data_IF_864560903367
#
_entry.id   IF_864560903367
#
_cell.length_a   1.000
_cell.length_b   1.000
_cell.length_c   1.000
_cell.angle_alpha   90.00
_cell.angle_beta   90.00
_cell.angle_gamma   90.00
#
_symmetry.space_group_name_H-M   'P 1'
#
loop_
_entity.id
_entity.type
_entity.pdbx_description
1 polymer ?
#
# COMPACT_ATOMS: atom_id res chain seq x y z
N UNK A 1 20.52 -21.45 -10.59
CA UNK A 1 20.72 -20.31 -11.31
C UNK A 1 19.54 -19.89 -11.15
N UNK A 2 19.41 -19.20 -10.20
CA UNK A 2 17.80 -18.31 -9.34
C UNK A 2 17.70 -17.38 -10.02
N UNK A 3 16.77 -16.90 -11.14
CA UNK A 3 16.09 -15.97 -12.42
C UNK A 3 15.08 -15.37 -11.57
N UNK A 4 15.02 -14.18 -10.81
CA UNK A 4 14.10 -13.80 -10.58
C UNK A 4 13.23 -13.31 -11.86
N UNK A 5 12.18 -13.87 -11.57
CA UNK A 5 10.80 -13.97 -12.80
C UNK A 5 9.87 -12.67 -12.69
N UNK A 6 10.65 -11.37 -13.40
CA UNK A 6 9.70 -10.19 -13.61
C UNK A 6 8.49 -10.86 -14.10
N UNK A 7 7.08 -10.50 -13.62
CA UNK A 7 6.42 -10.54 -14.06
C UNK A 7 5.66 -8.94 -15.05
N UNK A 8 5.44 -8.70 -16.31
CA UNK A 8 5.52 -7.72 -16.78
C UNK A 8 4.68 -6.92 -16.16
N UNK A 9 3.89 -5.59 -16.68
CA UNK A 9 3.67 -4.69 -15.26
C UNK A 9 2.05 -5.07 -16.27
N UNK A 10 1.48 -5.17 -17.63
CA UNK A 10 -0.01 -5.81 -18.05
C UNK A 10 -0.25 -7.07 -17.45
N UNK A 11 0.80 -7.91 -17.46
CA UNK A 11 0.44 -9.27 -17.21
C UNK A 11 -0.08 -9.23 -14.95
N UNK A 12 0.79 -8.15 -14.23
CA UNK A 12 0.25 -7.79 -12.96
C UNK A 12 -0.85 -7.02 -12.97
N UNK A 13 -0.89 -6.25 -13.96
CA UNK A 13 -2.69 -5.72 -14.10
C UNK A 13 -3.96 -6.35 -14.33
N UNK A 14 -3.96 -7.35 -14.91
CA UNK A 14 -4.29 -8.22 -15.40
C UNK A 14 -4.49 -9.13 -14.23
N UNK A 15 -3.83 -9.69 -13.39
CA UNK A 15 -3.71 -10.48 -12.25
C UNK A 15 -4.43 -9.39 -11.23
N UNK A 16 -3.97 -8.61 -11.13
CA UNK A 16 -5.02 -7.80 -9.71
C UNK A 16 -5.78 -7.16 -10.17
N UNK A 17 -6.63 -6.80 -11.17
CA UNK A 17 -7.47 -5.79 -11.67
C UNK A 17 -8.47 -6.44 -13.32
N UNK A 18 -7.94 -7.52 -13.37
CA UNK A 18 -8.64 -8.05 -14.35
C UNK A 18 -8.14 -7.63 -15.62
N UNK A 19 -7.76 -6.10 -15.95
CA UNK A 19 -7.30 -5.33 -17.19
C UNK A 19 -6.64 -4.65 -17.04
N UNK A 20 -5.83 -3.93 -18.08
CA UNK A 20 -5.06 -3.04 -18.19
C UNK A 20 -5.16 -1.71 -17.94
N UNK A 21 -6.32 -1.38 -18.59
CA UNK A 21 -7.10 -0.30 -18.29
C UNK A 21 -7.29 0.44 -17.12
N UNK A 22 -8.19 -0.49 -16.02
CA UNK A 22 -8.28 -0.41 -15.16
C UNK A 22 -6.90 -0.12 -13.98
N UNK A 23 -6.00 -1.26 -13.98
CA UNK A 23 -4.93 -1.20 -13.52
C UNK A 23 -3.97 0.41 -13.78
N UNK A 24 -4.14 0.85 -14.48
CA UNK A 24 -3.42 1.60 -15.10
C UNK A 24 -3.93 2.92 -14.51
N UNK A 25 -5.38 3.02 -14.61
CA UNK A 25 -6.40 3.89 -13.58
C UNK A 25 -5.83 4.16 -12.18
N UNK A 26 -6.11 2.84 -11.37
CA UNK A 26 -5.50 2.76 -10.23
C UNK A 26 -4.45 3.07 -9.85
N UNK A 27 -3.33 2.99 -10.61
CA UNK A 27 -1.80 3.34 -10.44
C UNK A 27 -1.90 4.63 -10.62
N UNK A 28 -2.33 5.40 -11.44
CA UNK A 28 -2.40 6.56 -11.84
C UNK A 28 -3.23 7.49 -10.43
N UNK A 29 -4.10 6.81 -9.79
CA UNK A 29 -5.28 7.92 -8.94
C UNK A 29 -4.03 7.32 -7.34
N UNK A 30 -3.48 6.21 -7.21
CA UNK A 30 -2.04 6.10 -5.87
C UNK A 30 -1.35 6.84 -6.35
N UNK A 31 -0.65 7.17 -7.58
CA UNK A 31 0.90 8.30 -7.26
C UNK A 31 -0.08 9.85 -7.31
N UNK A 32 -0.98 10.05 -7.55
CA UNK A 32 -2.33 11.66 -7.41
C UNK A 32 -2.35 11.43 -5.89
N UNK A 33 -2.49 10.49 -5.25
CA UNK A 33 -2.81 10.34 -4.15
C UNK A 33 -1.84 10.69 -3.04
N UNK A 34 -0.70 9.96 -3.06
CA UNK A 34 0.74 10.09 -2.68
C UNK A 34 1.34 11.81 -2.96
N UNK A 35 1.31 11.92 -4.09
CA UNK A 35 1.78 13.59 -4.75
C UNK A 35 1.42 14.34 -3.35
N UNK A 36 -0.56 14.42 -3.75
CA UNK A 36 -1.46 15.25 -2.89
C UNK A 36 -0.74 14.87 -1.47
N UNK A 37 -0.28 13.65 -0.91
CA UNK A 37 0.05 13.74 0.60
C UNK A 37 1.47 14.22 0.94
N UNK A 38 2.19 13.97 -0.02
CA UNK A 38 3.67 14.42 -0.03
C UNK A 38 3.84 15.95 0.17
N UNK A 39 3.36 16.81 -1.01
CA UNK A 39 2.93 18.28 -0.80
C UNK A 39 2.17 18.63 0.04
N UNK A 40 1.21 18.19 1.00
CA UNK A 40 0.66 18.74 2.22
C UNK A 40 1.83 18.22 3.21
N UNK A 41 2.66 17.16 3.37
CA UNK A 41 3.39 17.16 4.31
C UNK A 41 4.28 17.79 4.56
N UNK A 42 5.02 18.21 2.85
CA UNK A 42 6.50 19.11 2.78
C UNK A 42 5.93 20.36 2.71
N UNK A 43 4.62 20.80 3.12
CA UNK A 43 4.09 22.19 3.12
C UNK A 43 3.89 22.57 4.50
N UNK A 44 3.62 21.82 5.34
CA UNK A 44 3.60 21.56 6.82
C UNK A 44 4.73 21.57 7.41
N UNK A 45 5.94 20.89 7.04
CA UNK A 45 6.60 20.90 7.32
C UNK A 45 8.16 20.84 6.69
N UNK A 46 8.54 22.30 5.89
CA UNK A 46 9.56 23.23 5.64
C UNK A 46 10.56 22.45 5.57
N UNK A 47 11.63 21.79 4.89
CA UNK A 47 12.84 21.47 4.79
C UNK A 47 13.53 20.30 6.15
N UNK A 48 12.15 19.91 6.45
CA UNK A 48 12.76 18.67 7.40
C UNK A 48 12.62 17.16 6.35
N UNK A 49 13.21 16.24 7.10
CA UNK A 49 13.15 14.89 6.94
C UNK A 49 11.92 14.38 7.84
N UNK A 50 11.25 12.66 6.66
CA UNK A 50 10.52 12.63 7.11
C UNK A 50 9.73 11.24 7.00
N UNK A 51 9.84 10.27 7.63
CA UNK A 51 9.25 8.99 7.00
C UNK A 51 7.97 8.53 7.25
N UNK A 52 7.59 8.37 5.92
CA UNK A 52 5.99 8.16 5.70
C UNK A 52 5.87 6.78 6.36
N UNK A 53 4.93 6.00 6.70
CA UNK A 53 4.02 4.95 6.71
C UNK A 53 2.66 4.72 6.88
N UNK A 54 1.92 3.73 5.66
CA UNK A 54 0.95 3.96 4.88
C UNK A 54 0.31 2.32 5.78
N UNK A 55 -0.79 2.11 6.01
CA UNK A 55 -1.98 1.08 5.97
C UNK A 55 -3.26 0.82 5.23
N UNK A 56 -3.32 0.26 4.61
CA UNK A 56 -4.63 0.35 3.49
C UNK A 56 -6.12 -0.49 4.68
N UNK A 57 -6.78 0.25 5.03
CA UNK A 57 -7.69 -1.05 5.99
C UNK A 57 -8.53 -1.75 4.61
N UNK A 58 -9.30 -2.76 5.40
CA UNK A 58 -9.92 -3.89 4.57
C UNK A 58 -10.57 -3.55 3.56
N UNK A 59 -11.60 -2.05 3.79
CA UNK A 59 -12.72 -1.49 3.09
C UNK A 59 -11.85 -1.32 1.71
N UNK A 60 -10.59 -0.94 1.54
CA UNK A 60 -9.87 -0.69 0.86
C UNK A 60 -10.46 1.20 0.04
N UNK A 61 -10.78 1.33 1.02
CA UNK A 61 -11.26 3.15 0.80
C UNK A 61 -11.17 4.03 2.39
N UNK A 62 -10.24 3.66 2.95
CA UNK A 62 -9.72 4.02 4.22
C UNK A 62 -8.14 3.69 4.08
N UNK A 63 -7.13 4.87 4.63
CA UNK A 63 -6.19 4.75 4.65
C UNK A 63 -5.50 5.17 5.94
N UNK A 64 -4.64 4.77 6.94
CA UNK A 64 -4.05 5.30 8.00
C UNK A 64 -2.42 5.79 7.45
N UNK A 65 -2.04 7.00 7.94
CA UNK A 65 -0.88 7.68 7.50
C UNK A 65 -0.18 8.03 8.81
N UNK A 66 1.05 7.21 8.84
CA UNK A 66 1.95 7.86 10.22
C UNK A 66 2.92 8.62 9.17
N UNK A 67 3.22 9.64 9.87
CA UNK A 67 4.62 10.63 9.45
C UNK A 67 5.22 10.85 10.62
N UNK A 68 6.88 10.22 10.91
CA UNK A 68 7.46 10.66 12.10
C UNK A 68 8.30 11.97 11.16
N UNK A 69 8.34 12.82 11.63
CA UNK A 69 9.10 14.02 11.72
C UNK A 69 10.27 13.88 12.40
N UNK A 70 11.27 13.62 11.56
CA UNK A 70 12.76 13.27 12.00
C UNK A 70 13.17 14.39 12.79
N UNK A 71 13.94 14.82 13.96
CA UNK A 71 14.68 15.68 14.34
C UNK A 71 13.67 17.14 14.77
N UNK A 72 12.71 16.91 14.77
CA UNK A 72 11.66 17.86 14.90
C UNK A 72 11.89 18.66 16.32
N UNK A 73 11.90 18.22 17.39
CA UNK A 73 12.62 18.40 18.25
C UNK A 73 14.02 19.04 18.89
N UNK A 74 14.86 19.13 17.79
CA UNK A 74 16.74 18.60 17.93
C UNK A 74 17.02 19.74 16.37
N UNK A 75 16.98 20.78 16.74
CA UNK A 75 17.70 21.76 15.58
C UNK A 75 19.20 21.49 14.53
N UNK A 76 19.32 20.28 15.08
CA UNK A 76 20.11 19.31 14.52
C UNK A 76 20.06 19.28 12.91
N UNK A 77 20.96 19.36 11.83
CA UNK A 77 20.66 18.59 10.48
C UNK A 77 20.96 17.13 10.50
N UNK A 78 20.12 16.71 9.77
CA UNK A 78 19.78 15.25 9.39
C UNK A 78 21.50 14.58 9.42
N UNK A 79 21.92 14.23 9.92
CA UNK A 79 22.99 13.00 9.80
C UNK A 79 22.08 11.60 9.49
N UNK A 80 22.13 11.26 7.71
CA UNK A 80 21.28 10.36 7.47
C UNK A 80 22.40 9.28 7.85
N UNK A 81 21.43 7.93 8.55
CA UNK A 81 22.53 6.94 8.97
C UNK A 81 21.32 5.96 8.78
N UNK A 82 20.53 5.14 7.73
CA UNK A 82 19.77 4.06 7.83
C UNK A 82 20.76 3.23 8.71
N UNK A 83 19.79 3.44 9.79
CA UNK A 83 20.61 1.97 11.08
C UNK A 83 19.56 1.07 10.63
N UNK A 84 19.91 -0.07 10.19
CA UNK A 84 19.21 -1.63 10.23
C UNK A 84 19.17 -1.91 11.45
N UNK A 85 18.10 -1.47 12.29
CA UNK A 85 17.50 -2.09 13.42
C UNK A 85 17.89 -4.00 13.24
N UNK A 86 18.56 -4.70 13.84
CA UNK A 86 18.21 -6.33 13.87
C UNK A 86 17.15 -6.54 14.15
N UNK A 87 16.74 -7.78 13.56
CA UNK A 87 15.27 -8.21 13.67
C UNK A 87 14.93 -8.39 14.98
N UNK A 88 16.01 -8.04 16.29
CA UNK A 88 15.25 -8.57 17.38
C UNK A 88 15.27 -7.50 18.44
N UNK A 89 15.56 -6.36 17.99
CA UNK A 89 15.49 -5.00 18.81
C UNK A 89 13.81 -4.53 18.43
N UNK A 90 13.16 -4.31 19.39
CA UNK A 90 11.97 -3.49 19.35
C UNK A 90 12.21 -2.23 18.63
N UNK A 91 11.18 -1.79 17.84
CA UNK A 91 11.90 -0.74 17.11
C UNK A 91 10.58 0.40 18.18
N UNK A 92 11.44 1.84 18.58
CA UNK A 92 11.35 2.89 18.96
C UNK A 92 11.78 4.07 18.57
N UNK A 93 10.74 4.79 17.83
CA UNK A 93 10.75 5.71 17.14
C UNK A 93 11.67 6.82 17.96
N UNK A 94 12.94 7.43 17.68
CA UNK A 94 13.67 8.60 18.25
C UNK A 94 12.83 9.71 18.85
N UNK A 95 13.05 9.67 20.52
CA UNK A 95 12.42 11.59 21.30
C UNK A 95 12.82 12.21 20.90
N UNK A 96 13.62 13.21 19.50
CA UNK A 96 13.73 13.67 18.74
C UNK A 96 12.73 13.86 17.83
N UNK A 97 12.05 12.93 17.17
CA UNK A 97 10.94 12.58 16.32
C UNK A 97 9.93 13.21 17.02
N UNK A 98 9.11 13.64 15.88
CA UNK A 98 7.57 13.74 15.94
C UNK A 98 6.55 13.53 15.17
N UNK A 99 5.35 12.64 15.79
CA UNK A 99 4.58 11.67 15.21
C UNK A 99 3.31 12.25 15.24
N UNK A 100 2.62 12.38 13.94
CA UNK A 100 1.25 12.49 13.11
C UNK A 100 1.10 11.50 12.76
N UNK A 101 -0.61 11.59 12.80
CA UNK A 101 -1.41 10.30 12.28
C UNK A 101 -2.53 10.95 11.59
N UNK A 102 -2.53 10.50 10.50
CA UNK A 102 -3.78 11.47 9.50
C UNK A 102 -4.71 9.86 8.76
N UNK A 103 -6.00 10.01 9.68
CA UNK A 103 -6.99 9.08 8.54
C UNK A 103 -7.12 9.38 7.10
N UNK A 104 -6.97 9.28 6.23
CA UNK A 104 -7.47 9.43 4.70
C UNK A 104 -8.98 8.29 4.68
N UNK A 105 -9.64 9.39 3.86
CA UNK A 105 -10.77 8.83 3.60
C UNK A 105 -10.85 9.10 1.84
N UNK A 106 -11.15 7.37 0.80
CA UNK A 106 -11.43 7.73 -0.49
C UNK A 106 -13.26 7.84 -0.69
N UNK A 107 -13.40 8.34 -1.90
CA UNK A 107 -14.51 8.49 -2.55
C UNK A 107 -14.77 7.95 -3.96
N UNK A 108 -15.11 6.96 -4.54
CA UNK A 108 -15.10 6.71 -5.93
C UNK A 108 -16.05 7.50 -6.86
N UNK A 109 -15.62 8.21 -7.38
CA UNK A 109 -16.93 8.83 -8.57
C UNK A 109 -16.51 8.22 -9.78
N UNK A 110 -18.24 7.96 -10.21
CA UNK A 110 -17.73 7.26 -11.53
C UNK A 110 -19.13 7.66 -12.14
N UNK A 111 -18.41 9.30 -13.43
CA UNK A 111 -19.47 9.60 -14.54
C UNK A 111 -20.51 10.57 -13.43
N UNK A 112 -19.92 11.20 -12.06
CA UNK A 112 -20.48 11.73 -11.27
C UNK A 112 -21.48 11.36 -10.49
N UNK A 113 -21.21 9.87 -9.81
CA UNK A 113 -22.16 9.29 -9.47
C UNK A 113 -21.22 8.51 -7.93
N UNK A 114 -20.96 8.40 -7.01
CA UNK A 114 -20.77 8.11 -5.59
C UNK A 114 -20.57 6.60 -5.99
N UNK A 115 -19.55 5.63 -6.05
CA UNK A 115 -19.64 4.45 -6.16
C UNK A 115 -18.31 3.75 -4.55
N UNK A 116 -19.36 3.01 -4.09
CA UNK A 116 -18.86 2.80 -2.47
C UNK A 116 -18.24 1.31 -2.71
N UNK A 117 -17.70 1.07 -4.09
CA UNK A 117 -16.92 -0.56 -4.32
C UNK A 117 -16.30 -0.11 -5.44
N UNK A 118 -14.65 -1.32 -5.51
CA UNK A 118 -13.75 -1.67 -6.43
C UNK A 118 -14.81 -0.97 -8.05
N UNK A 119 -13.95 -0.16 -8.62
CA UNK A 119 -14.31 0.38 -10.24
C UNK A 119 -13.59 -0.51 -10.68
N UNK A 120 -14.13 -1.21 -11.99
CA UNK A 120 -13.33 -2.13 -12.84
C UNK A 120 -14.30 -0.93 -14.10
N UNK A 121 -12.76 -0.73 -14.78
CA UNK A 121 -13.39 -0.16 -16.36
C UNK A 121 -13.74 -0.90 -17.57
N UNK A 122 -14.20 -1.35 -18.14
CA UNK A 122 -14.54 -1.77 -19.51
C UNK A 122 -13.60 -1.41 -20.53
N UNK A 123 -13.19 -2.37 -21.20
CA UNK A 123 -12.02 -1.80 -22.20
C UNK A 123 -12.98 -1.54 -23.51
N UNK A 124 -13.64 -1.95 -23.71
CA UNK A 124 -14.82 -1.97 -24.59
C UNK A 124 -15.34 -0.61 -25.06
N UNK A 125 -15.51 0.04 -23.94
CA UNK A 125 -16.78 1.10 -23.64
C UNK A 125 -15.43 2.23 -24.50
N UNK A 126 -16.11 3.30 -24.87
CA UNK A 126 -15.25 4.60 -25.39
C UNK A 126 -14.36 5.16 -23.96
N UNK A 127 -13.40 5.34 -24.15
CA UNK A 127 -12.48 6.38 -23.22
C UNK A 127 -13.38 7.87 -22.77
N UNK A 128 -14.13 8.21 -23.61
CA UNK A 128 -14.67 9.64 -23.51
C UNK A 128 -16.25 9.68 -22.43
N UNK A 129 -16.59 8.25 -22.51
CA UNK A 129 -17.32 8.31 -21.18
C UNK A 129 -17.51 7.68 -20.03
N UNK A 130 -15.96 7.66 -19.54
CA UNK A 130 -15.81 7.04 -18.27
C UNK A 130 -14.58 7.80 -17.86
N UNK A 131 -15.72 8.79 -17.05
CA UNK A 131 -14.91 9.93 -15.70
C UNK A 131 -14.53 9.03 -14.20
N UNK A 132 -13.77 8.43 -14.71
CA UNK A 132 -13.44 8.02 -12.55
C UNK A 132 -11.93 9.01 -12.35
N UNK A 133 -12.86 9.73 -11.06
CA UNK A 133 -12.43 10.64 -10.53
C UNK A 133 -12.12 9.52 -9.30
N UNK A 134 -10.97 9.94 -8.41
CA UNK A 134 -10.80 9.94 -6.67
C UNK A 134 -11.03 11.14 -5.81
N UNK A 135 -12.05 11.00 -4.59
CA UNK A 135 -12.09 12.12 -3.70
C UNK A 135 -11.03 11.69 -2.68
N UNK A 136 -9.83 12.33 -2.13
CA UNK A 136 -9.45 11.77 -0.87
C UNK A 136 -9.59 13.03 -0.09
N UNK A 137 -10.27 12.55 1.47
CA UNK A 137 -10.61 13.84 2.32
C UNK A 137 -9.44 13.06 3.34
N UNK A 138 -8.63 14.29 3.97
CA UNK A 138 -7.60 14.11 4.60
C UNK A 138 -7.83 14.45 6.42
N UNK A 139 -8.24 13.64 7.39
CA UNK A 139 -8.36 13.77 8.91
C UNK A 139 -7.06 13.44 9.52
N UNK A 140 -6.54 15.17 9.94
CA UNK A 140 -5.71 14.89 10.86
C UNK A 140 -6.03 14.49 12.43
N UNK A 141 -5.44 13.50 12.88
CA UNK A 141 -5.72 13.16 14.41
C UNK A 141 -5.03 14.29 15.68
N UNK A 142 -5.15 15.65 15.47
CA UNK A 142 -4.81 16.41 16.49
C UNK A 142 -4.96 16.26 17.94
N UNK A 143 -5.84 15.64 18.67
CA UNK A 143 -6.56 15.86 19.64
C UNK A 143 -5.69 14.04 20.49
N UNK A 144 -4.64 13.57 19.52
CA UNK A 144 -3.77 12.50 20.57
C UNK A 144 -2.30 12.98 21.03
N UNK A 145 -2.53 12.74 22.46
CA UNK A 145 -1.07 13.48 22.73
C UNK A 145 -0.22 12.33 22.01
N UNK A 146 1.50 13.39 21.85
CA UNK A 146 2.28 12.84 21.53
C UNK A 146 2.86 11.76 21.89
N UNK A 147 2.69 11.15 23.26
CA UNK A 147 3.05 10.01 24.05
C UNK A 147 1.97 8.81 23.52
N UNK A 148 0.62 9.18 23.15
CA UNK A 148 -0.08 8.29 22.53
C UNK A 148 0.60 7.67 21.83
N UNK A 149 0.56 8.84 20.57
CA UNK A 149 0.72 8.71 19.29
C UNK A 149 2.19 7.43 18.45
N UNK A 150 3.14 8.08 19.71
CA UNK A 150 4.43 7.50 19.57
C UNK A 150 4.09 5.75 20.19
N UNK A 151 3.63 5.25 20.66
CA UNK A 151 2.78 3.88 21.48
C UNK A 151 2.74 3.31 20.15
N UNK A 152 1.28 4.27 19.70
CA UNK A 152 0.60 3.25 18.83
C UNK A 152 1.35 3.14 17.67
N UNK A 153 2.77 4.16 16.86
CA UNK A 153 3.28 4.17 16.04
C UNK A 153 4.55 3.33 15.95
N UNK A 154 4.98 3.02 17.33
CA UNK A 154 5.63 1.58 17.54
C UNK A 154 4.97 0.30 17.33
N UNK A 155 3.85 0.22 18.10
CA UNK A 155 3.36 -0.69 17.81
C UNK A 155 2.77 -1.21 16.17
N UNK A 156 2.93 -0.29 15.70
CA UNK A 156 2.37 -0.59 14.22
C UNK A 156 3.89 -0.95 13.44
N UNK A 157 5.11 -0.06 13.91
CA UNK A 157 6.41 -0.34 13.46
C UNK A 157 6.43 -1.59 13.43
N UNK A 158 6.43 -2.48 15.00
CA UNK A 158 6.87 -3.22 15.74
C UNK A 158 6.13 -4.30 14.80
N UNK A 159 4.89 -4.31 14.37
CA UNK A 159 3.90 -5.15 13.90
C UNK A 159 4.24 -5.03 12.06
N UNK A 160 4.42 -4.01 11.21
CA UNK A 160 4.84 -3.96 10.20
C UNK A 160 6.32 -4.85 9.69
N UNK A 161 7.17 -5.06 10.95
CA UNK A 161 8.60 -6.19 11.49
C UNK A 161 8.37 -7.59 11.14
N UNK A 162 7.33 -7.83 11.26
CA UNK A 162 6.71 -9.17 11.60
C UNK A 162 5.94 -9.99 10.40
N UNK A 163 5.80 -8.96 9.26
CA UNK A 163 5.34 -9.65 8.18
C UNK A 163 5.87 -10.33 7.45
N UNK A 164 7.35 -10.04 7.53
CA UNK A 164 8.34 -10.81 6.76
C UNK A 164 9.27 -12.05 7.97
N UNK A 165 8.89 -12.28 9.40
CA UNK A 165 9.15 -13.18 10.22
C UNK A 165 8.42 -14.36 9.55
N UNK A 166 10.17 -15.13 8.94
CA UNK A 166 9.77 -16.48 8.77
C UNK A 166 9.45 -17.51 9.98
N UNK A 167 8.06 -18.03 10.05
CA UNK A 167 7.35 -18.91 11.00
C UNK A 167 8.93 -19.68 11.46
N UNK A 168 9.66 -19.40 12.45
CA UNK A 168 10.17 -20.07 13.20
C UNK A 168 9.71 -21.44 13.44
N UNK A 169 9.91 -22.57 12.86
CA UNK A 169 8.91 -24.06 12.90
C UNK A 169 9.73 -24.10 14.87
N UNK A 170 8.98 -23.89 15.57
CA UNK A 170 9.15 -24.51 16.46
C UNK A 170 7.44 -24.54 17.07
N UNK A 171 6.88 -26.11 17.37
CA UNK A 171 6.05 -26.42 17.73
C UNK A 171 3.78 -26.24 16.69
N UNK A 172 4.62 -26.40 15.26
CA UNK A 172 3.13 -27.36 14.72
C UNK A 172 2.06 -26.73 14.55
N UNK A 173 1.62 -25.36 14.44
CA UNK A 173 1.33 -24.19 14.75
C UNK A 173 1.63 -23.17 13.22
N UNK A 174 1.13 -23.55 11.99
CA UNK A 174 1.28 -22.63 11.00
C UNK A 174 0.42 -21.26 11.19
N UNK A 175 1.13 -19.93 11.34
CA UNK A 175 0.24 -19.48 11.28
C UNK A 175 0.12 -18.60 9.85
N UNK A 176 -1.04 -19.30 9.56
CA UNK A 176 -1.77 -19.20 8.10
C UNK A 176 -2.57 -17.65 7.93
N UNK A 177 -1.85 -16.50 8.84
CA UNK A 177 -2.36 -15.20 8.70
C UNK A 177 -1.32 -14.28 8.70
N UNK A 178 0.02 -15.28 8.28
CA UNK A 178 1.27 -14.38 7.37
C UNK A 178 1.09 -13.55 6.24
N UNK A 179 1.38 -12.75 6.32
CA UNK A 179 1.75 -11.80 5.20
C UNK A 179 2.64 -12.96 3.80
N UNK A 180 3.40 -13.55 4.10
CA UNK A 180 4.20 -14.35 3.56
C UNK A 180 3.26 -15.95 2.88
N UNK A 181 2.30 -16.48 4.07
CA UNK A 181 1.18 -16.90 3.60
C UNK A 181 0.32 -16.87 2.39
N UNK A 182 0.23 -15.40 3.02
CA UNK A 182 -1.01 -14.49 1.69
C UNK A 182 -0.30 -14.56 0.40
N UNK A 183 0.91 -14.08 0.91
CA UNK A 183 1.68 -14.05 -1.13
C UNK A 183 2.24 -15.30 -1.46
N UNK A 184 2.15 -16.37 -0.51
CA UNK A 184 2.20 -17.72 -1.15
C UNK A 184 0.98 -18.36 -1.85
N UNK A 185 -0.34 -17.79 -1.22
CA UNK A 185 -1.76 -17.98 -1.72
C UNK A 185 -1.86 -17.18 -2.99
N UNK A 186 -1.35 -15.70 -3.24
CA UNK A 186 -1.97 -15.48 -4.50
C UNK A 186 -0.69 -15.65 -5.43
N UNK A 187 0.75 -16.46 -5.04
CA UNK A 187 1.13 -17.29 -6.27
C UNK A 187 0.44 -18.31 -6.58
N UNK A 188 0.09 -19.32 -5.61
CA UNK A 188 -0.97 -20.43 -6.01
C UNK A 188 -1.93 -20.43 -6.93
N UNK A 189 -2.47 -19.55 -6.45
CA UNK A 189 -3.99 -18.66 -7.30
C UNK A 189 -3.54 -18.36 -8.92
N UNK A 190 -2.46 -17.34 -9.23
CA UNK A 190 -1.92 -17.10 -10.28
C UNK A 190 -1.30 -18.35 -11.16
N UNK A 191 -0.78 -19.40 -10.58
CA UNK A 191 -0.48 -20.38 -11.21
C UNK A 191 -1.94 -21.16 -11.64
N UNK A 192 -3.06 -21.20 -11.35
CA UNK A 192 -4.39 -21.57 -11.61
C UNK A 192 -5.08 -20.89 -12.64
N UNK A 193 -5.15 -19.38 -12.60
CA UNK A 193 -5.37 -18.81 -13.93
C UNK A 193 -4.65 -18.99 -14.91
N UNK A 194 -3.22 -19.10 -14.68
CA UNK A 194 -2.55 -18.81 -16.00
C UNK A 194 -3.28 -20.49 -16.97
N UNK A 195 -3.58 -21.59 -15.83
CA UNK A 195 -4.23 -23.18 -16.81
C UNK A 195 -5.27 -22.58 -17.47
N UNK A 196 -6.20 -21.53 -16.87
CA UNK A 196 -7.54 -21.42 -17.14
C UNK A 196 -7.65 -20.34 -18.90
N UNK A 197 -6.62 -19.26 -18.59
CA UNK A 197 -5.74 -18.91 -19.43
C UNK A 197 -5.14 -19.85 -20.62
N UNK A 198 -4.72 -20.54 -20.15
CA UNK A 198 -4.00 -21.36 -21.49
C UNK A 198 -4.95 -22.21 -21.80
N UNK A 199 -6.12 -22.89 -21.33
CA UNK A 199 -7.51 -23.49 -21.62
C UNK A 199 -8.24 -22.71 -22.63
N UNK A 200 -8.36 -21.34 -22.44
CA UNK A 200 -9.00 -20.72 -23.30
C UNK A 200 -8.36 -20.04 -24.80
N UNK A 201 -7.18 -19.56 -24.47
CA UNK A 201 -6.53 -19.68 -25.66
C UNK A 201 -6.21 -20.82 -26.85
N UNK A 202 -5.90 -21.55 -26.00
CA UNK A 202 -6.49 -23.00 -26.50
C UNK A 202 -7.86 -23.23 -27.62
N UNK A 203 -8.65 -22.52 -27.03
CA UNK A 203 -9.91 -22.91 -27.24
C UNK A 203 -10.00 -22.11 -28.53
N UNK A 204 -9.55 -20.73 -28.46
CA UNK A 204 -9.49 -19.99 -29.57
C UNK A 204 -8.15 -20.42 -30.72
N UNK A 205 -7.19 -20.74 -30.64
CA UNK A 205 -6.84 -21.01 -31.80
C UNK A 205 -6.47 -22.05 -32.77
N UNK A 206 -7.44 -22.99 -32.07
CA UNK A 206 -8.19 -23.92 -32.74
C UNK A 206 -9.25 -23.58 -33.82
N UNK A 207 -9.49 -22.97 -34.23
CA UNK A 207 -10.36 -22.46 -35.23
C UNK A 207 -10.04 -20.88 -36.15
N UNK A 208 -8.72 -21.33 -36.22
CA UNK A 208 -8.27 -20.70 -37.60
C UNK A 208 -7.83 -22.05 -38.72
#
# INVERSE_FOLDING_TARGET
MFGFQYIPVQELDRILYGNTITGEAYFRHNLALLGTLFDYITDTYPEKSFKVSVETRKDGLSMDVWVEVLNYFDDQPTVDGFKLLSSDEEFKAPSTSKIEYYSISLENNVNGETVDSAVLLDPSEPSTNKCWMVLASFTPHTELSQKILVDKYNKFRNFQRTYFKKDSVDDGARNENSFASFLRNLSKASAHSNAIDQEYADRYYKRC
#
